data_IF_679356946849
#
_entry.id   IF_679356946849
#
_cell.length_a   1.000
_cell.length_b   1.000
_cell.length_c   1.000
_cell.angle_alpha   90.00
_cell.angle_beta   90.00
_cell.angle_gamma   90.00
#
_symmetry.space_group_name_H-M   'P 1'
#
loop_
_entity.id
_entity.type
_entity.pdbx_description
1 polymer ?
#
# COMPACT_ATOMS: atom_id res chain seq x y z
N UNK A 1 26.17 17.01 6.86
CA UNK A 1 25.89 16.66 8.43
C UNK A 1 25.66 14.55 8.32
N UNK A 2 25.83 14.16 9.00
CA UNK A 2 25.77 12.61 8.99
C UNK A 2 24.03 12.78 9.06
N UNK A 3 23.81 11.55 8.09
CA UNK A 3 22.14 11.18 8.34
C UNK A 3 22.01 10.56 9.47
N UNK A 4 21.03 11.22 10.52
CA UNK A 4 20.50 10.69 11.70
C UNK A 4 19.71 9.05 11.34
N UNK A 5 18.95 9.14 10.39
CA UNK A 5 19.01 7.42 9.28
C UNK A 5 20.17 6.77 8.42
N UNK A 6 19.99 5.84 8.77
CA UNK A 6 20.42 4.71 7.71
C UNK A 6 20.25 4.22 6.51
N UNK A 7 19.79 3.89 5.64
CA UNK A 7 19.40 2.89 4.56
C UNK A 7 19.27 1.39 4.97
N UNK A 8 18.15 0.90 5.09
CA UNK A 8 17.37 -0.03 5.88
C UNK A 8 16.53 -0.54 4.76
N UNK A 9 16.12 -2.14 5.22
CA UNK A 9 14.76 -2.47 4.59
C UNK A 9 13.44 -1.59 4.86
N UNK A 10 13.34 -1.20 5.59
CA UNK A 10 12.60 -0.56 6.53
C UNK A 10 12.17 0.90 5.78
N UNK A 11 13.48 1.43 5.37
CA UNK A 11 13.73 2.72 4.63
C UNK A 11 13.05 2.62 3.83
N UNK A 12 13.48 1.26 2.59
CA UNK A 12 13.40 1.53 1.32
C UNK A 12 11.84 1.07 1.16
N UNK A 13 10.99 0.50 2.02
CA UNK A 13 10.03 -0.27 2.67
C UNK A 13 9.00 0.86 2.39
N UNK A 14 9.28 2.15 3.40
CA UNK A 14 8.39 3.45 3.74
C UNK A 14 8.93 4.46 2.28
N UNK A 15 9.78 4.26 1.84
CA UNK A 15 10.21 5.20 0.55
C UNK A 15 9.00 4.58 -0.80
N UNK A 16 8.86 3.37 -0.70
CA UNK A 16 7.62 2.86 -1.98
C UNK A 16 6.75 3.10 -1.56
N UNK A 17 6.17 3.37 -0.37
CA UNK A 17 5.14 3.53 0.36
C UNK A 17 4.87 5.58 0.24
N UNK A 18 5.79 5.94 0.59
CA UNK A 18 6.01 7.29 0.41
C UNK A 18 5.92 7.48 -1.26
N UNK A 19 6.60 7.21 -2.17
CA UNK A 19 6.10 7.65 -3.48
C UNK A 19 4.52 7.52 -3.66
N UNK A 20 4.37 6.50 -3.33
CA UNK A 20 2.55 5.72 -3.95
C UNK A 20 1.58 7.73 -2.94
N UNK A 21 1.43 6.59 -1.79
CA UNK A 21 0.32 7.44 -0.72
C UNK A 21 0.60 8.50 -0.26
N UNK A 22 2.20 8.23 -0.36
CA UNK A 22 3.27 9.40 0.89
C UNK A 22 2.57 11.46 0.81
N UNK A 23 2.73 12.27 1.46
CA UNK A 23 2.69 12.93 1.32
C UNK A 23 4.50 13.97 2.18
N UNK A 24 5.09 14.72 1.53
CA UNK A 24 6.41 15.44 2.56
C UNK A 24 5.29 17.05 2.40
N UNK A 25 5.55 17.55 3.79
CA UNK A 25 5.87 19.12 3.57
C UNK A 25 6.81 19.80 4.51
N UNK A 26 7.47 20.49 3.56
CA UNK A 26 8.83 21.10 4.54
C UNK A 26 8.25 22.63 4.53
N UNK A 27 7.99 23.63 5.67
CA UNK A 27 7.69 25.17 5.46
C UNK A 27 9.05 25.57 6.25
N UNK A 28 9.80 26.32 5.28
CA UNK A 28 11.13 27.37 6.19
C UNK A 28 10.26 28.86 6.28
N UNK A 29 10.98 29.65 6.85
CA UNK A 29 10.76 31.10 6.68
C UNK A 29 9.51 31.56 8.00
N UNK A 30 8.98 30.65 8.73
CA UNK A 30 7.47 31.20 9.04
C UNK A 30 8.27 31.26 10.69
N UNK A 31 7.79 32.05 11.79
CA UNK A 31 7.75 31.86 13.03
C UNK A 31 7.45 30.68 13.49
N UNK A 32 6.43 29.76 13.01
CA UNK A 32 6.24 28.41 12.99
C UNK A 32 6.26 27.45 11.47
N UNK A 33 7.80 27.30 11.55
CA UNK A 33 8.22 26.12 10.15
C UNK A 33 7.75 24.97 10.51
N UNK A 34 7.08 23.79 9.53
CA UNK A 34 6.24 22.96 10.11
C UNK A 34 6.73 22.20 8.77
N UNK A 35 7.12 20.56 9.65
CA UNK A 35 7.83 19.59 9.00
C UNK A 35 6.45 18.12 9.04
N UNK A 36 6.44 17.96 8.24
CA UNK A 36 4.94 16.97 8.11
C UNK A 36 4.91 16.05 6.69
N UNK A 37 4.87 14.29 7.55
CA UNK A 37 5.42 13.51 6.90
C UNK A 37 4.02 13.30 6.55
N UNK A 38 2.82 12.27 5.90
CA UNK A 38 1.64 11.67 5.92
C UNK A 38 1.68 10.90 4.71
N UNK A 39 1.16 9.92 5.51
CA UNK A 39 0.32 8.63 4.66
C UNK A 39 -1.34 8.49 4.28
N UNK A 40 -1.64 8.64 3.26
CA UNK A 40 -3.14 8.65 3.14
C UNK A 40 -3.67 7.65 2.41
N UNK A 41 -4.77 6.96 2.89
CA UNK A 41 -4.75 5.52 1.89
C UNK A 41 -6.81 5.45 1.99
N UNK A 42 -7.16 4.62 1.38
CA UNK A 42 -8.25 4.72 1.67
C UNK A 42 -9.23 3.56 2.76
N UNK A 43 -10.02 4.49 3.44
CA UNK A 43 -10.48 4.18 4.83
C UNK A 43 -10.80 2.71 5.55
N UNK A 44 -11.66 1.97 3.82
CA UNK A 44 -11.96 0.64 4.35
C UNK A 44 -11.06 -0.52 3.81
N UNK A 45 -10.98 -0.48 2.13
CA UNK A 45 -9.45 -1.20 1.07
C UNK A 45 -8.53 -1.11 2.36
N UNK A 46 -7.56 -0.30 3.00
CA UNK A 46 -6.44 -0.38 3.02
C UNK A 46 -6.02 0.33 4.50
N UNK A 47 -7.42 -0.50 4.91
CA UNK A 47 -7.05 0.20 6.60
C UNK A 47 -6.32 -1.11 7.05
N UNK A 48 -6.27 -2.58 7.29
CA UNK A 48 -5.76 -2.75 7.66
C UNK A 48 -4.07 -3.11 7.45
N UNK A 49 -4.14 -2.37 6.18
CA UNK A 49 -2.47 -2.27 5.22
C UNK A 49 -1.74 -0.87 6.17
N UNK A 50 -2.77 -0.06 6.13
CA UNK A 50 -2.18 1.21 7.75
C UNK A 50 -1.39 0.93 8.42
N UNK A 51 -2.75 0.34 9.37
CA UNK A 51 -2.30 0.02 10.83
C UNK A 51 -1.26 -0.95 10.55
N UNK A 52 -1.52 -2.63 9.98
CA UNK A 52 -0.74 -3.55 9.94
C UNK A 52 0.43 -3.49 9.44
N UNK A 53 0.95 -2.61 8.30
CA UNK A 53 1.55 -2.31 7.68
C UNK A 53 2.80 -1.16 7.79
N UNK A 54 2.32 0.15 7.31
CA UNK A 54 2.58 1.20 6.95
C UNK A 54 2.81 1.48 8.13
N UNK A 55 2.64 1.61 9.34
CA UNK A 55 2.50 2.20 11.02
C UNK A 55 3.96 1.65 11.83
N UNK A 56 3.88 0.37 11.51
CA UNK A 56 4.89 -0.52 11.99
C UNK A 56 6.42 -0.23 10.81
N UNK A 57 6.31 -0.18 9.47
CA UNK A 57 7.40 -0.32 8.65
C UNK A 57 7.90 1.38 9.12
N UNK A 58 7.23 2.22 9.65
CA UNK A 58 7.82 3.99 9.67
C UNK A 58 7.85 3.91 11.02
N UNK A 59 7.73 3.05 12.22
CA UNK A 59 8.20 2.70 13.29
C UNK A 59 9.69 1.82 13.37
N UNK A 60 9.58 0.83 12.46
CA UNK A 60 10.91 0.28 12.08
C UNK A 60 12.12 1.42 11.30
N UNK A 61 11.63 2.19 10.42
CA UNK A 61 12.40 3.09 9.58
C UNK A 61 13.05 4.16 10.74
N UNK A 62 11.81 4.41 11.57
CA UNK A 62 11.99 5.72 12.02
C UNK A 62 12.78 6.19 13.33
N UNK A 63 11.92 4.93 14.29
CA UNK A 63 11.37 5.11 15.72
C UNK A 63 10.35 5.77 15.77
N UNK A 64 9.45 6.49 14.87
CA UNK A 64 8.02 7.26 14.94
C UNK A 64 6.64 5.80 15.31
N UNK A 65 6.26 5.47 16.35
CA UNK A 65 5.13 5.15 17.03
C UNK A 65 3.89 5.69 17.36
N UNK A 66 3.90 6.91 17.14
CA UNK A 66 2.84 7.93 17.89
C UNK A 66 2.47 8.55 16.36
N UNK A 67 1.28 8.12 15.25
CA UNK A 67 0.93 8.90 14.30
C UNK A 67 -0.22 9.66 14.90
N UNK A 68 -0.55 11.44 14.28
CA UNK A 68 -1.38 11.61 14.44
C UNK A 68 -3.02 11.19 13.13
N UNK A 69 -3.40 10.50 13.86
CA UNK A 69 -4.56 9.96 12.76
C UNK A 69 -5.88 11.40 12.73
N UNK A 70 -6.34 11.14 10.98
CA UNK A 70 -6.99 11.42 10.80
C UNK A 70 -7.97 10.69 9.95
N UNK A 71 -9.31 11.26 10.12
CA UNK A 71 -10.42 10.07 9.40
C UNK A 71 -11.19 11.05 8.69
N UNK A 72 -11.41 11.48 7.15
CA UNK A 72 -12.50 12.44 6.81
C UNK A 72 -14.00 12.30 7.06
N UNK A 73 -14.54 13.43 7.11
CA UNK A 73 -16.16 13.12 7.52
C UNK A 73 -17.04 12.38 6.61
N UNK A 74 -16.21 11.35 5.22
CA UNK A 74 -17.22 10.80 4.46
C UNK A 74 -16.55 9.13 4.76
N UNK A 75 -15.78 9.32 6.02
CA UNK A 75 -15.37 8.04 6.41
C UNK A 75 -14.10 7.55 5.04
N UNK A 76 -14.00 8.06 3.39
CA UNK A 76 -13.37 7.26 2.47
C UNK A 76 -12.04 7.24 2.72
N UNK A 77 -11.22 7.72 3.51
CA UNK A 77 -9.98 8.25 2.93
C UNK A 77 -9.58 8.08 4.93
N UNK A 78 -8.29 7.50 5.40
CA UNK A 78 -7.43 7.82 6.37
C UNK A 78 -6.30 8.09 6.07
N UNK A 79 -5.93 9.10 7.51
CA UNK A 79 -4.15 9.46 6.81
C UNK A 79 -3.56 9.12 8.62
N UNK A 80 -2.06 8.82 8.28
CA UNK A 80 -1.30 8.54 9.38
C UNK A 80 -0.33 9.47 9.20
N UNK A 81 -0.01 10.71 10.17
CA UNK A 81 0.58 12.18 10.15
C UNK A 81 1.42 11.87 11.06
N UNK A 82 3.09 12.36 10.98
CA UNK A 82 4.43 12.50 11.56
C UNK A 82 4.72 13.61 11.62
N UNK A 83 5.02 14.76 12.54
CA UNK A 83 5.72 15.80 12.85
C UNK A 83 7.11 15.33 13.36
N UNK A 84 7.87 15.54 12.23
CA UNK A 84 9.33 15.06 12.53
C UNK A 84 10.18 15.92 11.69
N UNK A 85 10.99 16.95 12.23
CA UNK A 85 11.93 17.45 10.70
C UNK A 85 13.08 16.54 10.30
N UNK A 86 13.71 15.94 11.38
CA UNK A 86 14.63 14.93 11.12
C UNK A 86 14.29 13.82 9.78
N UNK A 87 12.85 13.43 10.07
CA UNK A 87 12.20 12.46 8.52
C UNK A 87 12.15 13.44 7.62
N UNK A 88 11.81 14.25 7.83
CA UNK A 88 10.96 15.11 6.25
C UNK A 88 12.35 15.74 5.66
N UNK A 89 13.84 16.12 6.40
CA UNK A 89 14.65 16.31 5.55
C UNK A 89 15.88 15.41 5.62
N UNK A 90 15.96 14.21 6.27
CA UNK A 90 16.05 13.00 5.43
C UNK A 90 15.35 12.20 4.32
N UNK A 91 14.21 12.30 3.90
CA UNK A 91 13.33 12.48 3.05
C UNK A 91 13.64 13.08 2.17
N UNK A 92 14.23 14.35 2.38
CA UNK A 92 13.78 15.24 0.86
C UNK A 92 15.10 15.59 0.57
N UNK A 93 16.46 15.74 1.53
CA UNK A 93 17.55 15.78 1.15
C UNK A 93 18.89 15.19 1.09
N UNK A 94 18.46 13.65 1.62
CA UNK A 94 19.19 12.62 1.41
C UNK A 94 18.86 11.86 0.59
N UNK A 95 17.69 11.41 0.63
CA UNK A 95 16.45 10.52 -0.78
C UNK A 95 15.94 11.09 -1.43
N UNK A 96 16.53 12.54 -1.61
CA UNK A 96 15.94 13.08 -3.09
C UNK A 96 14.47 13.63 -3.18
N UNK A 97 13.69 12.80 -2.06
CA UNK A 97 12.01 12.76 -2.28
C UNK A 97 11.39 14.88 -2.25
N UNK A 98 10.62 14.78 -3.61
CA UNK A 98 10.04 16.36 -3.52
C UNK A 98 8.85 16.66 -2.65
N UNK A 99 9.67 17.62 -1.86
CA UNK A 99 8.48 18.83 -1.22
C UNK A 99 7.23 18.50 -2.08
N UNK A 100 6.34 18.39 -1.66
CA UNK A 100 4.98 18.06 -2.71
C UNK A 100 4.64 17.25 -3.72
N UNK A 101 4.52 17.42 -4.96
CA UNK A 101 3.72 17.00 -6.50
C UNK A 101 4.95 15.87 -6.25
N UNK A 102 4.91 14.62 -6.91
CA UNK A 102 5.79 13.32 -7.27
C UNK A 102 5.86 13.36 -9.00
N UNK A 103 5.78 14.40 -9.66
CA UNK A 103 4.98 14.01 -11.55
C UNK A 103 6.66 13.91 -11.59
N UNK A 104 8.10 14.14 -11.27
CA UNK A 104 9.14 13.86 -11.74
C UNK A 104 10.17 12.92 -10.98
N UNK A 105 9.75 11.63 -10.27
CA UNK A 105 10.71 11.50 -9.20
C UNK A 105 11.09 10.01 -9.81
N UNK A 106 12.48 9.81 -9.39
CA UNK A 106 13.36 8.56 -9.76
C UNK A 106 13.54 7.72 -8.30
N UNK A 107 13.99 6.95 -8.16
CA UNK A 107 14.08 5.82 -7.08
C UNK A 107 15.29 6.61 -6.63
N UNK A 108 16.08 6.72 -5.37
CA UNK A 108 16.89 6.66 -4.98
C UNK A 108 18.19 6.22 -5.23
N UNK A 109 19.32 6.01 -5.08
CA UNK A 109 20.54 5.54 -6.42
C UNK A 109 20.56 4.36 -5.57
N UNK A 110 20.69 4.83 -3.55
CA UNK A 110 21.71 3.47 -2.79
C UNK A 110 20.12 2.08 -3.03
N UNK A 111 19.02 2.73 -3.05
CA UNK A 111 17.95 1.83 -3.07
C UNK A 111 17.97 0.96 -3.77
N UNK A 112 18.18 1.33 -5.38
CA UNK A 112 18.27 1.03 -6.74
C UNK A 112 19.49 0.39 -6.97
N UNK A 113 20.67 0.54 -6.10
CA UNK A 113 21.77 -0.62 -6.39
C UNK A 113 21.90 -1.81 -5.67
N UNK A 114 20.82 -1.62 -4.73
CA UNK A 114 20.46 -2.87 -3.62
C UNK A 114 19.75 -3.64 -3.89
N UNK A 115 19.12 -5.10 -4.72
CA UNK A 115 18.61 -5.81 -5.04
C UNK A 115 17.03 -5.77 -3.65
N UNK A 116 18.41 -6.19 -2.73
CA UNK A 116 16.87 -6.50 -1.45
C UNK A 116 16.44 -5.28 -1.17
N UNK A 117 16.68 -4.21 -1.33
CA UNK A 117 16.47 -2.73 -0.80
C UNK A 117 15.18 -2.71 -2.20
N UNK A 118 15.26 -2.80 -3.38
CA UNK A 118 14.75 -2.45 -4.55
C UNK A 118 13.50 -3.69 -4.24
N UNK A 119 14.10 -4.81 -3.80
CA UNK A 119 12.47 -6.06 -3.59
C UNK A 119 11.14 -5.08 -2.33
N UNK A 120 12.11 -4.59 -0.98
CA UNK A 120 11.08 -4.05 -0.31
C UNK A 120 10.35 -2.59 -1.13
N UNK A 121 11.10 -1.83 -1.73
CA UNK A 121 10.73 -0.66 -2.43
C UNK A 121 9.42 -0.92 -3.62
N UNK A 122 9.87 -1.95 -4.55
CA UNK A 122 8.39 -2.42 -5.20
C UNK A 122 7.66 -3.00 -4.76
N UNK A 123 7.60 -3.80 -3.40
CA UNK A 123 6.63 -4.31 -2.71
C UNK A 123 5.73 -3.50 -2.13
N UNK A 124 6.01 -2.11 -1.82
CA UNK A 124 5.10 -1.05 -1.07
C UNK A 124 4.91 -0.76 -1.96
N UNK A 125 5.59 0.22 -3.43
CA UNK A 125 5.22 0.56 -4.51
C UNK A 125 3.69 -0.19 -4.78
N UNK A 126 3.54 -1.25 -5.40
CA UNK A 126 2.26 -2.20 -5.67
C UNK A 126 1.06 -2.06 -4.68
N UNK A 127 1.67 -1.88 -2.97
CA UNK A 127 0.54 -1.65 -2.38
C UNK A 127 0.41 -0.83 -2.36
N UNK A 128 0.62 0.46 -2.81
CA UNK A 128 0.00 1.66 -2.54
C UNK A 128 -0.52 2.07 -4.33
N UNK A 129 0.02 2.06 -5.47
CA UNK A 129 -0.32 3.04 -6.49
C UNK A 129 -0.86 1.50 -7.54
N UNK A 130 -0.31 0.05 -7.02
CA UNK A 130 -0.50 -1.21 -7.80
C UNK A 130 -1.77 -1.73 -7.66
N UNK A 131 -1.98 -2.50 -8.42
CA UNK A 131 -3.16 -3.54 -8.64
C UNK A 131 -2.93 -4.83 -8.65
N UNK A 132 -3.25 -5.95 -8.16
CA UNK A 132 -3.62 -7.04 -8.07
C UNK A 132 -4.79 -7.33 -8.61
N UNK A 133 -4.89 -7.88 -9.97
CA UNK A 133 -6.59 -7.98 -10.67
C UNK A 133 -6.43 -9.19 -11.10
N UNK A 134 -7.68 -9.98 -11.04
CA UNK A 134 -7.96 -11.25 -11.89
C UNK A 134 -9.06 -10.96 -13.07
N UNK A 135 -8.11 -11.03 -14.67
CA UNK A 135 -9.25 -10.94 -15.63
C UNK A 135 -9.43 -12.28 -16.32
N UNK A 136 -10.75 -11.95 -17.04
CA UNK A 136 -11.46 -12.67 -18.19
C UNK A 136 -10.67 -13.01 -19.24
N UNK A 137 -10.73 -13.77 -20.38
CA UNK A 137 -10.39 -13.83 -21.16
C UNK A 137 -11.48 -13.34 -22.46
N UNK A 138 -12.88 -13.28 -22.31
CA UNK A 138 -13.64 -12.61 -22.25
C UNK A 138 -15.21 -12.14 -21.49
N UNK A 139 -16.07 -11.73 -21.98
CA UNK A 139 -16.75 -10.55 -21.15
C UNK A 139 -17.21 -11.17 -19.88
N UNK A 140 -17.95 -12.63 -19.84
CA UNK A 140 -18.52 -13.15 -19.60
C UNK A 140 -17.80 -14.54 -19.01
N UNK A 141 -16.72 -14.89 -18.57
CA UNK A 141 -15.84 -15.48 -18.77
C UNK A 141 -15.56 -15.54 -17.13
N UNK A 142 -14.84 -16.43 -16.17
CA UNK A 142 -14.18 -16.71 -15.14
C UNK A 142 -13.01 -15.67 -14.94
N UNK A 143 -12.81 -14.67 -14.00
CA UNK A 143 -11.82 -13.77 -13.97
C UNK A 143 -10.35 -14.64 -13.24
N UNK A 144 -9.90 -15.04 -13.80
CA UNK A 144 -8.50 -16.02 -13.52
C UNK A 144 -7.17 -15.66 -14.03
N UNK A 145 -7.27 -14.76 -14.42
CA UNK A 145 -6.14 -14.32 -15.08
C UNK A 145 -5.51 -13.35 -14.69
N UNK A 146 -4.04 -13.60 -13.44
CA UNK A 146 -3.95 -12.69 -12.75
C UNK A 146 -3.31 -11.76 -13.58
N UNK A 147 -2.77 -10.53 -12.95
CA UNK A 147 -2.23 -9.09 -13.73
C UNK A 147 -2.09 -8.32 -12.86
N UNK A 148 -0.77 -7.87 -12.43
CA UNK A 148 -0.22 -6.22 -11.52
C UNK A 148 -0.06 -5.44 -12.75
N UNK A 149 -0.71 -4.39 -12.13
CA UNK A 149 -0.24 -3.07 -13.05
C UNK A 149 0.06 -2.23 -12.15
N UNK A 150 1.28 -1.25 -12.11
CA UNK A 150 1.49 0.05 -11.31
C UNK A 150 1.25 1.13 -12.20
N UNK A 151 0.01 2.13 -11.74
CA UNK A 151 0.46 3.06 -12.76
C UNK A 151 0.14 4.91 -12.08
N UNK A 152 1.59 5.67 -13.05
CA UNK A 152 2.11 6.93 -11.83
C UNK A 152 1.85 7.48 -12.95
N UNK A 153 2.50 9.12 -12.73
CA UNK A 153 2.77 9.87 -13.64
C UNK A 153 4.42 10.19 -13.87
N UNK A 154 5.36 9.08 -12.67
CA UNK A 154 6.35 9.49 -12.89
C UNK A 154 7.15 8.24 -13.67
N UNK A 155 6.98 8.87 -14.60
CA UNK A 155 7.91 7.93 -15.73
C UNK A 155 9.27 7.64 -15.39
N UNK A 156 10.28 8.20 -14.92
CA UNK A 156 11.45 7.77 -14.72
C UNK A 156 11.45 6.44 -13.35
N UNK A 157 10.77 6.73 -12.67
CA UNK A 157 10.66 5.29 -11.28
C UNK A 157 9.86 4.40 -12.08
N UNK A 158 8.97 4.20 -12.99
CA UNK A 158 8.00 3.51 -13.81
C UNK A 158 9.05 2.86 -14.64
N UNK A 159 10.41 3.45 -15.67
CA UNK A 159 11.10 2.79 -16.13
C UNK A 159 12.56 1.99 -15.24
N UNK A 160 12.72 2.83 -14.35
CA UNK A 160 13.85 2.02 -13.22
C UNK A 160 13.31 1.02 -13.07
N UNK A 161 12.03 0.71 -11.99
CA UNK A 161 11.26 -0.26 -11.29
C UNK A 161 11.54 -1.45 -12.58
N UNK A 162 10.74 -1.04 -13.90
CA UNK A 162 10.40 -2.05 -14.91
C UNK A 162 12.20 -2.48 -15.64
N UNK A 163 12.96 -1.90 -15.59
CA UNK A 163 14.57 -2.32 -15.47
C UNK A 163 14.92 -3.28 -14.73
N UNK A 164 14.45 -3.10 -13.40
CA UNK A 164 14.81 -3.78 -12.33
C UNK A 164 14.06 -5.53 -12.59
N UNK A 165 13.13 -5.30 -12.81
CA UNK A 165 12.34 -6.32 -12.58
C UNK A 165 12.77 -7.48 -14.11
N UNK A 166 13.21 -7.03 -14.96
CA UNK A 166 13.26 -7.32 -16.27
C UNK A 166 14.61 -8.07 -16.16
N UNK A 167 15.87 -6.91 -15.23
CA UNK A 167 17.31 -7.31 -15.64
C UNK A 167 17.78 -8.10 -13.91
N UNK A 168 16.83 -7.97 -12.77
CA UNK A 168 17.59 -8.67 -12.11
C UNK A 168 16.50 -10.11 -11.84
N UNK A 169 15.22 -9.94 -12.01
CA UNK A 169 14.36 -11.09 -11.85
C UNK A 169 13.81 -11.65 -12.89
N UNK A 170 14.35 -11.50 -14.00
CA UNK A 170 14.16 -12.15 -15.45
C UNK A 170 12.36 -12.13 -15.78
N UNK A 171 11.72 -10.99 -15.61
CA UNK A 171 10.41 -11.36 -15.75
C UNK A 171 9.70 -10.07 -17.10
N UNK A 172 9.07 -10.77 -17.67
CA UNK A 172 8.40 -10.31 -18.96
C UNK A 172 7.41 -8.91 -18.59
N UNK A 173 8.13 -7.76 -18.42
CA UNK A 173 7.36 -6.67 -18.06
C UNK A 173 7.03 -5.76 -19.33
N UNK A 174 5.85 -5.30 -18.84
CA UNK A 174 5.28 -4.37 -20.26
C UNK A 174 5.19 -3.06 -19.79
N UNK A 175 5.35 -2.01 -20.56
CA UNK A 175 5.75 -0.63 -20.07
C UNK A 175 4.74 -0.12 -21.54
N UNK A 176 4.12 0.71 -20.87
CA UNK A 176 3.34 2.09 -21.77
C UNK A 176 3.00 3.17 -21.66
N UNK A 177 3.15 4.26 -22.44
CA UNK A 177 2.14 5.68 -21.81
C UNK A 177 0.98 5.80 -22.75
N UNK A 178 -0.42 5.98 -21.46
CA UNK A 178 -1.54 6.62 -22.15
C UNK A 178 -1.35 7.94 -21.34
N UNK A 179 -2.58 8.76 -22.30
CA UNK A 179 -2.79 10.26 -22.28
C UNK A 179 -4.09 9.91 -21.37
N UNK A 180 -4.54 10.41 -20.47
CA UNK A 180 -5.79 10.42 -19.73
C UNK A 180 -6.35 11.69 -19.54
N UNK A 181 -7.46 11.77 -19.92
CA UNK A 181 -8.22 12.79 -19.38
C UNK A 181 -8.90 12.34 -17.99
N UNK A 182 -8.71 13.96 -17.33
CA UNK A 182 -9.22 14.02 -15.54
C UNK A 182 -10.32 14.94 -16.02
N UNK A 183 -11.62 14.73 -14.61
CA UNK A 183 -12.53 15.64 -14.74
C UNK A 183 -11.99 17.03 -14.00
N UNK A 184 -11.98 17.86 -14.52
CA UNK A 184 -11.37 19.33 -13.85
C UNK A 184 -9.37 19.13 -13.53
N UNK A 185 -8.46 18.20 -14.19
CA UNK A 185 -7.46 18.43 -14.09
C UNK A 185 -6.84 18.49 -15.52
N UNK A 186 -7.60 18.58 -16.30
CA UNK A 186 -6.92 18.39 -18.31
C UNK A 186 -6.55 16.81 -18.22
N UNK A 187 -5.71 16.73 -19.47
CA UNK A 187 -4.95 16.08 -19.78
C UNK A 187 -3.45 15.67 -19.23
N UNK A 188 -3.06 14.15 -19.15
CA UNK A 188 -2.01 14.27 -18.24
C UNK A 188 -1.39 12.44 -18.51
N UNK A 189 -0.53 12.69 -19.08
CA UNK A 189 0.30 11.61 -19.15
C UNK A 189 0.57 10.49 -17.92
N UNK A 190 0.61 9.52 -18.15
CA UNK A 190 0.32 7.99 -17.12
C UNK A 190 1.02 6.93 -17.82
N UNK A 191 1.97 6.52 -16.91
CA UNK A 191 2.77 5.59 -17.10
C UNK A 191 2.65 4.16 -16.30
N UNK A 192 2.34 3.23 -17.10
CA UNK A 192 2.05 1.82 -17.06
C UNK A 192 2.86 1.12 -17.15
N UNK A 193 2.89 0.19 -15.84
CA UNK A 193 4.01 -1.25 -15.67
C UNK A 193 2.81 -2.24 -15.63
N UNK A 194 3.21 -3.16 -15.97
CA UNK A 194 1.89 -4.61 -16.32
C UNK A 194 2.81 -5.58 -16.52
N UNK A 195 2.56 -6.86 -15.60
CA UNK A 195 2.74 -8.09 -15.66
C UNK A 195 1.94 -9.06 -15.96
N UNK A 196 1.57 -9.58 -16.71
CA UNK A 196 0.06 -10.53 -17.24
C UNK A 196 0.74 -11.90 -17.28
N UNK A 197 2.07 -12.56 -17.34
CA UNK A 197 2.04 -13.91 -16.96
C UNK A 197 2.28 -14.25 -15.67
N UNK A 198 1.56 -15.68 -15.60
CA UNK A 198 1.09 -16.09 -14.36
C UNK A 198 2.85 -16.66 -13.94
N UNK A 199 3.75 -16.74 -14.38
CA UNK A 199 4.79 -17.38 -14.13
C UNK A 199 5.63 -16.15 -13.55
N UNK A 200 5.52 -14.87 -14.02
CA UNK A 200 5.99 -13.73 -13.45
C UNK A 200 5.39 -13.10 -11.93
N UNK A 201 4.18 -13.31 -12.04
CA UNK A 201 3.37 -13.13 -10.49
C UNK A 201 3.70 -13.80 -9.71
N UNK A 202 4.16 -14.91 -9.99
CA UNK A 202 4.65 -16.53 -8.75
C UNK A 202 6.08 -15.65 -8.67
N UNK A 203 7.06 -15.51 -9.61
CA UNK A 203 7.95 -14.33 -9.67
C UNK A 203 8.02 -13.65 -8.15
N UNK A 204 7.25 -12.51 -8.87
CA UNK A 204 6.99 -11.38 -7.60
C UNK A 204 6.58 -12.07 -6.39
N UNK A 205 5.59 -13.20 -6.25
CA UNK A 205 5.03 -13.76 -5.05
C UNK A 205 6.29 -13.96 -4.51
N UNK A 206 7.13 -14.59 -4.87
CA UNK A 206 8.28 -15.24 -4.18
C UNK A 206 9.05 -14.54 -3.54
N UNK A 207 9.41 -13.58 -4.81
CA UNK A 207 10.96 -12.85 -4.54
C UNK A 207 10.57 -11.51 -3.83
N UNK A 208 9.07 -11.04 -4.52
CA UNK A 208 9.06 -9.82 -3.79
C UNK A 208 7.83 -9.92 -2.65
N UNK A 209 7.05 -10.67 -2.76
CA UNK A 209 5.75 -10.62 -1.77
C UNK A 209 4.48 -9.92 -1.93
N UNK A 210 3.71 -9.93 -1.18
CA UNK A 210 2.68 -9.22 -1.24
C UNK A 210 2.49 -8.26 0.13
N UNK A 211 2.33 -7.03 0.44
CA UNK A 211 2.35 -6.47 1.88
C UNK A 211 0.98 -5.86 1.97
N UNK A 212 0.12 -5.18 1.05
CA UNK A 212 -1.18 -4.90 1.47
C UNK A 212 -2.45 -6.03 1.46
N UNK A 213 -2.94 -6.10 2.98
CA UNK A 213 -3.80 -7.11 2.46
C UNK A 213 -4.94 -7.11 2.06
N UNK A 214 -5.46 -6.19 1.22
CA UNK A 214 -6.11 -6.08 -0.06
C UNK A 214 -5.77 -6.94 -1.46
N UNK A 215 -4.68 -6.86 -1.51
CA UNK A 215 -4.27 -7.46 -2.80
C UNK A 215 -3.66 -9.29 -1.98
N UNK A 216 -3.86 -9.46 -0.97
CA UNK A 216 -3.50 -10.58 -0.27
C UNK A 216 -4.53 -11.47 -0.06
N UNK A 217 -5.65 -10.87 0.02
CA UNK A 217 -6.95 -11.67 0.18
C UNK A 217 -7.28 -11.64 -1.38
N UNK A 218 -7.24 -10.93 -2.33
CA UNK A 218 -7.55 -11.39 -3.77
C UNK A 218 -6.88 -12.92 -3.92
N UNK A 219 -5.48 -12.91 -3.57
CA UNK A 219 -4.79 -13.85 -3.80
C UNK A 219 -5.31 -15.13 -3.29
N UNK A 220 -5.60 -15.13 -1.94
CA UNK A 220 -6.03 -16.30 -1.40
C UNK A 220 -7.59 -16.68 -1.72
N UNK A 221 -8.00 -15.67 -2.18
CA UNK A 221 -9.69 -16.16 -3.03
C UNK A 221 -9.26 -16.63 -4.07
N UNK A 222 -8.28 -16.00 -4.68
CA UNK A 222 -8.01 -17.19 -6.21
C UNK A 222 -7.87 -18.01 -5.89
N UNK A 223 -6.62 -18.90 -4.91
CA UNK A 223 -6.09 -19.91 -4.72
C UNK A 223 -7.14 -21.11 -3.62
N UNK A 224 -8.31 -20.65 -3.52
CA UNK A 224 -9.14 -21.06 -3.01
C UNK A 224 -10.26 -21.54 -4.11
N UNK A 225 -10.76 -20.71 -4.71
CA UNK A 225 -11.99 -21.18 -6.20
C UNK A 225 -11.58 -20.72 -7.47
N UNK A 226 -10.37 -20.77 -8.05
CA UNK A 226 -9.27 -20.01 -8.93
C UNK A 226 -10.07 -19.31 -9.76
N UNK A 227 -11.04 -18.18 -9.03
CA UNK A 227 -10.83 -16.85 -9.95
C UNK A 227 -11.21 -15.99 -8.42
N UNK A 228 -11.36 -14.51 -8.94
CA UNK A 228 -11.60 -13.56 -7.96
C UNK A 228 -12.15 -12.32 -8.96
N UNK A 229 -13.76 -12.51 -8.48
CA UNK A 229 -14.15 -11.54 -9.20
C UNK A 229 -13.91 -9.63 -9.12
N UNK A 230 -14.06 -9.16 -9.75
CA UNK A 230 -13.98 -7.44 -9.92
C UNK A 230 -14.68 -7.16 -9.02
N UNK A 231 -14.65 -5.51 -8.41
CA UNK A 231 -15.62 -5.12 -7.58
C UNK A 231 -16.00 -5.62 -6.35
N UNK A 232 -14.96 -6.84 -5.75
CA UNK A 232 -15.46 -7.10 -4.20
C UNK A 232 -14.47 -6.04 -3.13
N UNK A 233 -14.89 -6.10 -2.38
CA UNK A 233 -14.23 -5.17 -1.48
C UNK A 233 -13.22 -6.55 -0.41
N UNK A 234 -12.68 -5.56 0.39
CA UNK A 234 -12.06 -6.36 1.75
C UNK A 234 -12.53 -6.93 2.74
N UNK A 235 -13.91 -6.48 3.19
CA UNK A 235 -15.19 -6.87 3.54
C UNK A 235 -15.68 -8.29 3.60
N UNK A 236 -15.69 -8.47 1.99
CA UNK A 236 -16.19 -9.39 1.27
C UNK A 236 -15.58 -10.65 1.43
N UNK A 237 -14.20 -10.50 0.71
CA UNK A 237 -12.81 -11.40 0.40
C UNK A 237 -12.85 -11.68 1.88
N UNK A 238 -12.33 -10.86 3.23
CA UNK A 238 -12.38 -11.47 4.49
C UNK A 238 -13.69 -12.64 4.61
N UNK A 239 -14.61 -12.13 4.59
CA UNK A 239 -15.68 -12.84 4.70
C UNK A 239 -15.95 -14.07 4.39
N UNK A 240 -15.57 -14.01 3.15
CA UNK A 240 -15.18 -14.97 1.87
C UNK A 240 -14.53 -16.00 3.04
N UNK A 241 -13.38 -15.92 2.88
CA UNK A 241 -12.23 -16.53 3.33
C UNK A 241 -12.21 -16.97 5.31
N UNK A 242 -13.02 -16.40 5.76
CA UNK A 242 -13.22 -16.58 7.30
C UNK A 242 -14.28 -18.19 7.00
N UNK A 243 -14.97 -18.03 6.30
CA UNK A 243 -16.05 -19.05 5.86
C UNK A 243 -17.78 -18.79 6.68
N UNK A 244 -17.77 -17.21 6.73
CA UNK A 244 -18.60 -16.88 7.22
C UNK A 244 -19.69 -16.42 5.98
N UNK A 245 -19.24 -16.40 4.99
CA UNK A 245 -20.06 -16.72 3.69
C UNK A 245 -19.64 -17.66 2.39
N UNK A 246 -20.31 -18.38 1.78
CA UNK A 246 -19.75 -19.55 0.71
C UNK A 246 -19.65 -18.63 -0.50
N UNK A 247 -20.25 -17.57 -0.85
CA UNK A 247 -19.55 -16.93 -2.17
C UNK A 247 -18.98 -15.62 -1.67
N UNK A 248 -18.03 -15.08 -2.85
CA UNK A 248 -18.19 -13.35 -2.79
C UNK A 248 -19.11 -12.50 -2.98
N UNK A 249 -19.92 -11.98 -2.04
CA UNK A 249 -21.27 -11.63 -1.91
C UNK A 249 -20.83 -9.88 -1.16
N UNK A 250 -21.38 -8.88 -1.18
CA UNK A 250 -21.86 -8.11 -0.26
C UNK A 250 -22.07 -8.56 0.95
N UNK A 251 -21.19 -8.41 1.82
CA UNK A 251 -20.88 -9.27 3.36
C UNK A 251 -20.87 -7.86 4.44
N UNK A 252 -21.68 -8.24 5.89
CA UNK A 252 -21.47 -7.34 6.75
C UNK A 252 -19.71 -7.54 7.32
N UNK A 253 -19.70 -6.68 8.21
CA UNK A 253 -18.75 -6.63 8.82
C UNK A 253 -17.80 -7.90 9.71
N UNK A 254 -16.98 -8.45 9.44
CA UNK A 254 -16.50 -9.68 9.94
C UNK A 254 -16.43 -9.36 11.36
N UNK A 255 -16.39 -10.84 12.37
CA UNK A 255 -16.16 -11.37 13.67
C UNK A 255 -14.98 -10.67 14.60
N UNK A 256 -14.72 -10.08 15.13
CA UNK A 256 -12.98 -10.36 15.48
C UNK A 256 -12.46 -11.26 15.38
N UNK A 257 -12.47 -12.67 16.26
CA UNK A 257 -11.75 -13.92 15.74
C UNK A 257 -11.46 -14.51 14.69
N UNK A 258 -12.47 -14.30 13.52
CA UNK A 258 -12.69 -14.53 12.36
C UNK A 258 -11.09 -13.41 11.59
N UNK A 259 -11.33 -12.24 11.62
CA UNK A 259 -10.36 -11.50 11.37
C UNK A 259 -8.47 -11.77 11.62
N UNK A 260 -9.24 -12.06 13.37
CA UNK A 260 -7.65 -12.74 13.37
C UNK A 260 -7.15 -13.56 13.25
N UNK A 261 -7.75 -15.01 12.98
CA UNK A 261 -7.52 -16.04 11.77
C UNK A 261 -7.43 -15.88 10.68
N UNK A 262 -7.80 -14.93 9.98
CA UNK A 262 -7.67 -14.80 8.61
C UNK A 262 -6.08 -14.09 8.39
N UNK A 263 -6.23 -12.89 9.40
CA UNK A 263 -4.62 -12.31 9.24
C UNK A 263 -3.67 -13.30 9.68
N UNK A 264 -3.58 -14.06 10.61
CA UNK A 264 -2.79 -15.32 11.11
C UNK A 264 -1.89 -16.11 10.12
N UNK A 265 -3.34 -16.29 8.87
CA UNK A 265 -3.61 -17.04 7.25
C UNK A 265 -2.37 -16.27 6.63
N UNK A 266 -2.67 -15.10 6.66
CA UNK A 266 -2.22 -14.20 5.67
C UNK A 266 -1.09 -14.02 6.21
N UNK A 267 -0.27 -14.06 7.30
CA UNK A 267 0.85 -13.92 7.80
C UNK A 267 1.68 -14.86 7.75
N UNK A 268 1.05 -16.19 7.55
CA UNK A 268 1.66 -17.36 7.69
C UNK A 268 2.46 -17.94 6.11
N UNK A 269 1.28 -17.50 5.15
CA UNK A 269 1.10 -17.81 3.82
C UNK A 269 2.58 -16.55 3.09
N UNK A 270 2.14 -15.53 3.60
CA UNK A 270 2.49 -13.72 2.64
C UNK A 270 3.68 -13.09 3.90
N UNK A 271 3.93 -13.20 5.31
CA UNK A 271 4.36 -12.49 5.94
C UNK A 271 3.97 -11.13 6.40
N UNK A 272 2.60 -11.10 5.95
CA UNK A 272 2.12 -9.56 5.92
C UNK A 272 -0.02 -9.65 6.76
N UNK A 273 0.35 -9.19 6.90
CA UNK A 273 0.40 -7.69 7.45
C UNK A 273 1.49 -7.67 8.51
N UNK A 274 2.32 -7.14 9.17
CA UNK A 274 3.84 -7.06 10.14
C UNK A 274 3.15 -7.04 11.67
N UNK A 275 1.55 -7.04 11.72
CA UNK A 275 1.04 -6.58 13.40
C UNK A 275 0.01 -8.23 13.22
N UNK A 276 -0.25 -8.39 14.53
CA UNK A 276 -1.00 -9.99 14.60
C UNK A 276 -2.48 -9.35 14.83
N UNK A 277 -3.13 -10.16 14.03
CA UNK A 277 -4.46 -9.36 14.31
C UNK A 277 -4.96 -8.90 15.98
N UNK A 278 -4.58 -9.58 16.62
CA UNK A 278 -5.28 -8.74 18.41
C UNK A 278 -4.50 -7.71 18.14
N UNK A 279 -3.43 -7.14 17.52
CA UNK A 279 -2.73 -5.93 17.70
C UNK A 279 -3.60 -5.10 16.96
N UNK A 280 -3.97 -5.74 15.70
CA UNK A 280 -4.85 -4.41 14.75
C UNK A 280 -5.89 -4.58 15.28
N UNK A 281 -6.88 -5.47 16.24
CA UNK A 281 -8.12 -5.13 16.44
C UNK A 281 -7.96 -4.34 17.93
N UNK A 282 -6.98 -3.80 18.44
CA UNK A 282 -6.26 -3.43 19.02
C UNK A 282 -6.28 -1.97 18.95
N UNK A 283 -5.79 -1.46 18.03
CA UNK A 283 -5.22 -0.37 17.15
C UNK A 283 -6.71 -0.05 16.65
N UNK A 284 -7.37 -0.40 15.79
CA UNK A 284 -9.06 -0.52 15.60
C UNK A 284 -9.42 -0.08 16.65
N UNK A 285 -9.90 -0.24 17.82
CA UNK A 285 -10.62 0.23 18.59
C UNK A 285 -10.36 1.06 19.50
N UNK A 286 -8.57 1.31 19.68
CA UNK A 286 -7.85 3.11 20.32
C UNK A 286 -8.60 4.04 19.12
N UNK A 287 -8.35 3.50 17.94
CA UNK A 287 -8.94 4.69 17.10
C UNK A 287 -10.16 5.00 16.71
N UNK A 288 -11.46 4.21 17.05
CA UNK A 288 -12.49 4.52 16.91
C UNK A 288 -12.74 5.38 17.88
N UNK A 289 -12.00 4.67 19.93
CA UNK A 289 -12.55 4.98 20.83
C UNK A 289 -11.87 7.35 20.90
N UNK A 290 -11.16 7.03 19.83
CA UNK A 290 -10.52 8.89 19.75
C UNK A 290 -11.33 9.62 18.67
N UNK A 291 -11.46 8.55 17.77
CA UNK A 291 -12.96 9.35 16.83
C UNK A 291 -13.89 9.59 17.54
N UNK A 292 -14.74 8.83 18.80
CA UNK A 292 -15.83 8.86 18.82
C UNK A 292 -15.39 9.89 19.99
N UNK A 293 -14.66 10.14 20.94
CA UNK A 293 -14.25 11.15 21.92
C UNK A 293 -14.34 12.64 21.21
N UNK A 294 -13.71 13.41 19.91
CA UNK A 294 -13.74 14.12 19.62
C UNK A 294 -14.39 14.43 18.76
N UNK A 295 -14.88 13.52 17.49
CA UNK A 295 -15.77 13.58 16.48
C UNK A 295 -16.86 12.94 16.14
N UNK A 296 -17.48 12.42 17.15
CA UNK A 296 -18.57 11.54 16.98
C UNK A 296 -18.25 10.91 15.37
N UNK A 297 -17.08 10.34 15.65
CA UNK A 297 -17.19 9.30 14.28
C UNK A 297 -16.56 8.00 14.75
N UNK A 298 -16.42 7.17 13.34
CA UNK A 298 -15.94 5.83 13.57
C UNK A 298 -15.24 5.56 12.40
N UNK A 299 -14.48 4.48 12.33
CA UNK A 299 -13.81 3.83 11.27
C UNK A 299 -14.72 2.94 10.06
N UNK A 300 -14.92 3.27 9.03
CA UNK A 300 -15.55 2.12 8.09
C UNK A 300 -15.75 0.93 8.79
N UNK A 301 -17.20 0.04 9.08
CA UNK A 301 -17.12 -0.99 9.82
C UNK A 301 -16.20 -2.22 9.03
N UNK A 302 -15.04 -2.85 8.92
CA UNK A 302 -14.62 -3.50 8.76
C UNK A 302 -14.78 -4.70 10.07
N UNK A 303 -15.11 -4.74 11.06
CA UNK A 303 -15.55 -5.21 12.14
C UNK A 303 -16.84 -5.00 13.07
N UNK A 304 -16.84 -6.43 12.92
CA UNK A 304 -18.20 -6.17 14.64
C UNK A 304 -17.65 -5.30 16.14
N UNK A 305 -18.51 -4.61 15.85
CA UNK A 305 -18.35 -4.01 17.44
C UNK A 305 -18.89 -4.61 18.34
#
# INVERSE_FOLDING_TARGET
>A
MPSLFSLTPAVAADTGIHVGDGYLRIKRGSSHGSNQYQVTVHALEDQLYLIGTVMPTIKAAYGLDRPGLYVNPRQTWISASYQSKDVALFKHEILGLPNGRKNNISIPEPIMSDANLMKQFARELLSTDGLLGFYSAASNAIHKYPRIQIKLRAGPLIGEVASFLREELGMSVSQRSELVAHEGWGISNQEILQISNSQDIETWREEIGFSNPSHISRFMVFENIGECKPRTCVVDRLSFLSGQSTELVPSDPIAPDDLVSVVSRMRKNFGFPLLEGNEILRWITRINAHLATKRSRNLPMLVKQ
#
